data_IF_260253392273
#
_entry.id   IF_260253392273
#
_cell.length_a   1.000
_cell.length_b   1.000
_cell.length_c   1.000
_cell.angle_alpha   90.00
_cell.angle_beta   90.00
_cell.angle_gamma   90.00
#
_symmetry.space_group_name_H-M   'P 1'
#
loop_
_entity.id
_entity.type
_entity.pdbx_description
1 polymer ?
#
# COMPACT_ATOMS: atom_id res chain seq x y z
N UNK A 1 -12.89 -4.70 -0.73
CA UNK A 1 -13.93 -5.56 -1.16
C UNK A 1 -14.51 -5.43 -2.49
N UNK A 2 -14.59 -5.78 -3.66
CA UNK A 2 -15.51 -5.32 -4.87
C UNK A 2 -16.85 -5.79 -4.50
N UNK A 3 -16.99 -6.81 -3.74
CA UNK A 3 -18.47 -7.48 -3.39
C UNK A 3 -19.46 -6.34 -2.68
N UNK A 4 -18.63 -5.43 -2.05
CA UNK A 4 -19.78 -4.46 -1.36
C UNK A 4 -19.81 -3.14 -2.01
N UNK A 5 -19.21 -3.48 -3.18
CA UNK A 5 -19.59 -2.03 -3.89
C UNK A 5 -20.60 -2.07 -5.27
N UNK A 6 -21.31 -1.07 -4.84
CA UNK A 6 -23.01 -0.86 -5.58
C UNK A 6 -23.18 -1.11 -7.17
N UNK A 7 -22.03 -1.77 -7.42
CA UNK A 7 -22.61 -2.69 -9.24
C UNK A 7 -21.69 -1.76 -10.34
N UNK A 8 -21.01 -0.88 -9.75
CA UNK A 8 -20.54 -0.08 -10.81
C UNK A 8 -18.87 -0.62 -10.70
N UNK A 9 -18.41 -1.51 -9.91
CA UNK A 9 -17.31 -1.97 -9.81
C UNK A 9 -16.72 -3.15 -10.40
N UNK A 10 -15.54 -3.03 -11.59
CA UNK A 10 -14.77 -3.84 -12.07
C UNK A 10 -14.74 -5.51 -11.52
N UNK A 11 -15.23 -5.69 -10.36
CA UNK A 11 -14.84 -6.64 -9.95
C UNK A 11 -16.32 -7.63 -9.67
N UNK A 12 -17.22 -7.01 -10.03
CA UNK A 12 -18.80 -7.80 -9.53
C UNK A 12 -19.32 -8.88 -10.31
N UNK A 13 -18.16 -9.35 -11.59
CA UNK A 13 -18.45 -10.56 -13.03
C UNK A 13 -17.62 -11.56 -11.92
N UNK A 14 -17.37 -11.49 -10.94
CA UNK A 14 -16.02 -12.77 -10.52
C UNK A 14 -17.43 -14.56 -9.90
N UNK A 15 -18.68 -13.48 -9.79
CA UNK A 15 -19.38 -14.53 -9.49
C UNK A 15 -19.79 -14.72 -7.89
N UNK A 16 -18.78 -14.59 -7.35
CA UNK A 16 -18.94 -14.62 -5.55
C UNK A 16 -19.04 -14.01 -4.66
N UNK A 17 -19.78 -14.51 -3.99
CA UNK A 17 -20.71 -13.92 -2.48
C UNK A 17 -19.55 -13.13 -2.10
N UNK A 18 -19.51 -12.03 -0.82
CA UNK A 18 -19.04 -11.80 0.04
C UNK A 18 -18.03 -12.99 0.67
N UNK A 19 -18.84 -14.03 1.35
CA UNK A 19 -18.00 -15.31 2.02
C UNK A 19 -17.16 -16.33 1.17
N UNK A 20 -17.39 -16.57 0.04
CA UNK A 20 -16.49 -16.88 -1.20
C UNK A 20 -15.88 -16.16 -1.71
N UNK A 21 -15.61 -14.92 -1.50
CA UNK A 21 -14.98 -14.08 -2.43
C UNK A 21 -13.68 -13.41 -1.24
N UNK A 22 -14.03 -14.17 0.33
CA UNK A 22 -12.96 -13.95 1.31
C UNK A 22 -12.11 -15.00 1.89
N UNK A 23 -12.79 -16.09 1.40
CA UNK A 23 -12.01 -17.50 1.33
C UNK A 23 -11.60 -17.63 0.14
N UNK A 24 -11.72 -17.70 -0.87
CA UNK A 24 -10.86 -17.35 -2.24
C UNK A 24 -10.05 -16.67 -1.91
N UNK A 25 -9.70 -15.67 -1.69
CA UNK A 25 -8.94 -14.37 -1.27
C UNK A 25 -7.61 -15.25 -0.23
N UNK A 26 -7.92 -15.42 0.76
CA UNK A 26 -7.63 -16.29 1.87
C UNK A 26 -6.45 -17.01 1.16
N UNK A 27 -7.38 -18.07 0.64
CA UNK A 27 -6.58 -19.31 -0.59
C UNK A 27 -5.06 -18.94 -1.03
N UNK A 28 -5.97 -17.69 -1.82
CA UNK A 28 -4.69 -17.08 -2.50
C UNK A 28 -3.67 -16.14 -1.96
N UNK A 29 -4.18 -15.86 -0.62
CA UNK A 29 -2.58 -15.38 -0.30
C UNK A 29 -1.56 -16.48 0.33
N UNK A 30 -2.02 -17.54 0.97
CA UNK A 30 -1.62 -18.29 1.57
C UNK A 30 -0.71 -19.36 0.20
N UNK A 31 -1.31 -19.64 -0.62
CA UNK A 31 -0.91 -20.36 -1.74
C UNK A 31 0.73 -18.94 -2.50
N UNK A 32 0.62 -17.79 -2.16
CA UNK A 32 1.61 -16.74 -2.63
C UNK A 32 2.13 -16.07 -1.43
N UNK A 33 2.05 -17.11 -0.13
CA UNK A 33 2.69 -16.73 1.02
C UNK A 33 2.97 -15.30 1.26
N UNK A 34 1.65 -14.39 1.45
CA UNK A 34 1.44 -13.05 1.85
C UNK A 34 0.86 -13.18 3.03
N UNK A 35 1.75 -12.49 3.57
CA UNK A 35 1.84 -12.37 5.17
C UNK A 35 0.85 -11.18 5.98
N UNK A 36 1.01 -10.25 4.78
CA UNK A 36 0.73 -8.75 5.41
C UNK A 36 -0.71 -8.32 4.27
N UNK A 37 -1.72 -7.60 4.47
CA UNK A 37 -2.68 -7.27 3.68
C UNK A 37 -3.37 -6.09 3.74
N UNK A 38 -2.60 -4.49 3.44
CA UNK A 38 -3.82 -3.55 3.08
C UNK A 38 -5.23 -3.58 2.89
N UNK A 39 -5.93 -3.34 3.21
CA UNK A 39 -7.06 -2.98 2.70
C UNK A 39 -7.53 -1.72 2.43
N UNK A 40 -7.92 -1.31 1.00
CA UNK A 40 -7.92 -0.15 0.45
C UNK A 40 -9.29 0.17 -0.24
N UNK A 41 -10.83 -0.28 0.14
CA UNK A 41 -11.85 -0.08 -0.74
C UNK A 41 -12.12 1.40 -1.28
N UNK A 42 -12.55 1.74 -2.23
CA UNK A 42 -13.02 3.27 -2.66
C UNK A 42 -13.85 3.82 -1.30
N UNK A 43 -13.83 4.61 -0.82
CA UNK A 43 -14.19 5.37 0.12
C UNK A 43 -15.25 4.53 1.22
N UNK A 44 -15.04 3.57 1.13
CA UNK A 44 -16.07 2.43 2.42
C UNK A 44 -15.14 1.49 2.79
N UNK A 45 -15.18 1.38 4.17
CA UNK A 45 -14.82 0.38 4.94
C UNK A 45 -15.91 -0.82 5.56
N UNK A 46 -16.83 -0.57 4.63
CA UNK A 46 -18.05 -1.48 5.12
C UNK A 46 -17.34 -3.58 5.21
N UNK A 47 -16.68 -3.51 4.64
CA UNK A 47 -15.62 -5.25 4.33
C UNK A 47 -14.98 -5.72 5.21
N UNK A 48 -14.33 -4.54 5.80
CA UNK A 48 -12.94 -4.91 6.49
C UNK A 48 -13.23 -5.73 7.76
N UNK A 49 -14.05 -5.67 8.89
CA UNK A 49 -13.99 -6.94 9.38
C UNK A 49 -14.45 -7.94 9.07
N UNK A 50 -15.52 -8.19 8.10
CA UNK A 50 -15.60 -9.52 7.57
C UNK A 50 -14.46 -10.39 6.96
N UNK A 51 -14.05 -9.50 6.30
CA UNK A 51 -12.20 -10.22 5.91
C UNK A 51 -11.42 -10.47 6.90
N UNK A 52 -11.24 -9.62 7.33
CA UNK A 52 -10.20 -9.74 8.93
C UNK A 52 -10.44 -10.86 9.71
N UNK A 53 -12.33 -10.97 9.63
CA UNK A 53 -12.45 -12.71 10.42
C UNK A 53 -11.74 -14.33 9.73
N UNK A 54 -11.82 -13.61 8.25
CA UNK A 54 -10.93 -14.89 7.32
C UNK A 54 -9.70 -15.26 7.38
N UNK A 55 -9.05 -13.80 7.29
CA UNK A 55 -7.57 -14.14 7.28
C UNK A 55 -6.33 -14.17 8.97
N UNK A 56 -6.95 -13.19 9.60
CA UNK A 56 -6.16 -12.79 10.86
C UNK A 56 -5.87 -13.88 11.63
N UNK A 57 -6.86 -15.24 11.64
CA UNK A 57 -7.10 -16.69 12.08
C UNK A 57 -5.86 -17.66 11.67
N UNK A 58 -5.75 -16.89 10.10
CA UNK A 58 -4.54 -18.08 9.59
C UNK A 58 -3.43 -17.52 9.43
N UNK A 59 -2.93 -16.40 10.30
CA UNK A 59 -1.75 -15.37 10.67
C UNK A 59 -1.40 -14.29 9.22
N UNK A 60 -2.52 -14.15 8.76
CA UNK A 60 -2.59 -13.06 7.80
C UNK A 60 -2.59 -11.55 8.60
N UNK A 61 -1.88 -10.53 8.82
CA UNK A 61 -1.96 -8.97 9.26
C UNK A 61 -2.78 -8.61 8.32
N UNK A 62 -3.68 -7.93 8.95
CA UNK A 62 -4.47 -6.72 7.98
C UNK A 62 -4.38 -5.65 8.61
N UNK A 63 -3.95 -4.92 7.53
CA UNK A 63 -4.04 -3.27 7.70
C UNK A 63 -5.52 -2.96 7.38
N UNK A 64 -6.11 -2.17 7.97
CA UNK A 64 -7.86 -1.79 7.42
C UNK A 64 -7.43 -0.38 7.18
N UNK A 65 -8.58 -0.19 6.19
CA UNK A 65 -7.99 1.52 5.42
C UNK A 65 -8.96 1.42 4.17
N UNK A 66 -8.89 2.28 3.60
CA UNK A 66 -9.83 3.35 2.65
C UNK A 66 -8.75 3.62 1.51
N UNK A 67 -9.16 4.23 0.02
CA UNK A 67 -8.81 4.78 -0.76
C UNK A 67 -9.84 5.70 -0.54
N UNK A 68 -9.15 7.38 -1.30
CA UNK A 68 -10.20 8.35 -1.31
C UNK A 68 -9.67 9.59 -2.30
N UNK A 69 -10.30 10.29 -3.29
CA UNK A 69 -9.65 11.26 -3.64
C UNK A 69 -9.56 13.03 -3.19
N UNK A 70 -8.57 13.44 -3.18
CA UNK A 70 -8.71 15.19 -2.60
C UNK A 70 -9.19 15.95 -3.74
N UNK A 71 -9.72 17.03 -3.10
CA UNK A 71 -10.23 18.16 -4.12
C UNK A 71 -8.88 18.40 -5.07
N UNK A 72 -7.94 17.85 -5.13
CA UNK A 72 -7.59 18.20 -6.60
C UNK A 72 -7.13 16.87 -7.27
N UNK A 73 -8.08 16.36 -7.13
CA UNK A 73 -8.74 14.80 -7.87
C UNK A 73 -7.61 13.69 -7.94
N UNK A 74 -6.30 13.59 -6.76
CA UNK A 74 -5.20 12.82 -6.59
C UNK A 74 -5.74 12.10 -5.70
N UNK A 75 -5.58 10.74 -6.29
CA UNK A 75 -5.89 9.42 -5.22
C UNK A 75 -5.27 8.72 -4.31
N UNK A 76 -5.59 8.82 -3.44
CA UNK A 76 -4.54 8.12 -1.80
C UNK A 76 -5.61 7.33 -1.08
N UNK A 77 -4.06 6.07 -0.83
CA UNK A 77 -4.46 5.37 0.18
C UNK A 77 -3.96 5.62 1.22
N UNK A 78 -4.55 4.92 2.09
CA UNK A 78 -5.09 5.37 3.91
C UNK A 78 -5.16 3.86 4.54
N UNK A 79 -3.87 3.62 5.35
CA UNK A 79 -4.01 2.35 6.26
C UNK A 79 -3.80 2.88 7.43
N UNK A 80 -4.20 2.04 8.64
CA UNK A 80 -4.43 1.87 9.91
C UNK A 80 -3.93 0.89 10.42
N UNK A 81 -3.70 1.07 11.76
CA UNK A 81 -3.01 0.04 12.65
C UNK A 81 -4.17 -0.96 12.28
N UNK A 82 -3.66 -2.43 12.51
CA UNK A 82 -4.13 -4.01 12.49
C UNK A 82 -5.59 -3.83 13.55
N UNK A 83 -5.26 -3.24 14.74
CA UNK A 83 -5.96 -2.91 15.92
C UNK A 83 -7.15 -2.09 15.69
N UNK A 84 -7.19 -1.59 14.39
CA UNK A 84 -8.29 -0.06 14.23
C UNK A 84 -9.84 -0.93 13.59
N UNK A 85 -10.61 -1.13 14.54
CA UNK A 85 -11.94 -1.58 14.07
C UNK A 85 -12.50 -1.03 13.01
N UNK A 86 -13.73 -1.66 12.51
CA UNK A 86 -14.62 -0.79 11.68
C UNK A 86 -14.81 0.55 11.90
N UNK A 87 -15.77 0.59 13.15
CA UNK A 87 -16.37 1.59 13.87
C UNK A 87 -15.19 2.62 13.65
N UNK A 88 -14.23 2.58 14.48
CA UNK A 88 -12.93 3.41 14.52
C UNK A 88 -12.56 4.04 13.07
N UNK A 89 -12.68 2.91 12.20
CA UNK A 89 -12.30 4.00 10.51
C UNK A 89 -13.43 4.66 9.94
N UNK A 90 -14.85 3.98 10.48
CA UNK A 90 -15.94 4.98 9.95
C UNK A 90 -15.52 6.34 10.29
N UNK A 91 -15.28 6.08 11.79
CA UNK A 91 -15.19 8.14 12.07
C UNK A 91 -13.89 8.79 11.24
N UNK A 92 -12.96 8.01 10.90
CA UNK A 92 -11.64 8.13 10.54
C UNK A 92 -12.20 8.59 8.88
N UNK A 93 -13.14 7.73 8.04
CA UNK A 93 -13.94 8.81 6.72
C UNK A 93 -14.53 9.34 7.18
N UNK A 94 -15.22 9.44 8.26
CA UNK A 94 -15.85 10.97 8.29
C UNK A 94 -15.29 12.26 9.06
N UNK A 95 -13.78 12.30 8.63
CA UNK A 95 -13.01 13.77 9.30
C UNK A 95 -12.70 14.27 8.27
N UNK A 96 -12.48 13.27 6.95
CA UNK A 96 -12.11 13.40 5.90
C UNK A 96 -12.87 14.25 5.11
N UNK A 97 -13.82 15.13 5.56
CA UNK A 97 -14.93 15.80 4.78
C UNK A 97 -15.29 15.29 3.59
N UNK A 98 -15.79 14.30 3.35
CA UNK A 98 -16.06 14.00 2.22
C UNK A 98 -17.75 13.84 1.65
N UNK A 99 -17.65 14.42 0.28
CA UNK A 99 -18.39 14.62 -0.42
C UNK A 99 -19.44 13.28 -1.16
N UNK A 100 -20.33 13.42 -1.90
CA UNK A 100 -20.93 12.17 -2.26
C UNK A 100 -20.22 11.51 -3.34
N UNK A 101 -19.95 10.18 -3.46
CA UNK A 101 -18.86 9.17 -4.59
C UNK A 101 -19.92 10.19 -5.75
N UNK A 102 -18.43 10.11 -6.38
CA UNK A 102 -18.71 10.40 -7.63
C UNK A 102 -17.39 9.71 -8.39
N UNK A 103 -17.52 8.53 -9.47
CA UNK A 103 -16.90 8.21 -10.45
C UNK A 103 -16.30 6.83 -9.93
N UNK A 104 -16.87 6.32 -8.70
CA UNK A 104 -16.55 4.87 -7.85
C UNK A 104 -15.48 5.29 -7.06
N UNK A 105 -14.99 6.68 -6.76
CA UNK A 105 -13.71 6.77 -5.92
C UNK A 105 -14.55 7.96 -4.55
N UNK A 106 -14.29 7.85 -3.68
CA UNK A 106 -15.36 9.51 -2.45
C UNK A 106 -14.20 10.34 -2.89
N UNK A 107 -14.77 11.56 -2.88
CA UNK A 107 -13.81 12.30 -3.03
C UNK A 107 -14.35 13.44 -1.69
N UNK A 108 -12.92 14.09 -1.17
CA UNK A 108 -12.70 15.19 -0.26
C UNK A 108 -13.04 16.17 -0.69
N UNK A 109 -13.16 17.10 0.29
CA UNK A 109 -13.00 18.64 0.16
C UNK A 109 -11.57 18.73 0.36
N UNK A 110 -10.82 18.19 1.22
CA UNK A 110 -9.65 18.59 1.50
C UNK A 110 -8.58 18.64 0.67
N UNK A 111 -7.47 19.52 0.47
CA UNK A 111 -6.42 19.29 -0.77
C UNK A 111 -5.41 18.01 -0.53
N UNK A 112 -4.70 17.98 -1.12
CA UNK A 112 -3.79 16.40 -1.11
C UNK A 112 -2.77 17.08 -0.01
N UNK A 113 -2.35 18.32 0.62
CA UNK A 113 -1.35 18.22 1.93
C UNK A 113 -2.28 18.20 2.49
N UNK A 114 -3.80 18.63 3.11
CA UNK A 114 -4.75 18.67 4.32
C UNK A 114 -4.87 17.45 4.64
N UNK A 115 -5.04 16.36 3.11
CA UNK A 115 -5.31 14.74 3.66
C UNK A 115 -4.45 14.60 4.42
N UNK A 116 -2.88 14.25 3.47
CA UNK A 116 -2.20 13.86 4.03
C UNK A 116 -1.77 14.17 5.84
N UNK A 117 -1.69 15.59 5.81
CA UNK A 117 -1.35 16.34 7.44
C UNK A 117 -3.00 15.38 8.11
N UNK A 118 -3.88 15.12 7.99
CA UNK A 118 -5.13 14.73 8.54
C UNK A 118 -4.98 13.37 8.87
N UNK A 119 -4.57 12.50 7.94
CA UNK A 119 -4.41 11.04 7.92
C UNK A 119 -3.42 10.87 8.82
N UNK A 120 -2.37 11.39 8.70
CA UNK A 120 -0.94 11.72 10.05
C UNK A 120 -1.24 11.59 11.38
N UNK A 121 -2.19 12.72 11.60
CA UNK A 121 -3.41 13.11 12.76
C UNK A 121 -4.00 12.10 13.67
N UNK A 122 -4.50 10.81 12.54
CA UNK A 122 -4.94 10.19 12.82
C UNK A 122 -4.02 8.65 12.93
N UNK A 123 -3.25 8.96 13.36
CA UNK A 123 -2.35 7.64 13.09
C UNK A 123 -2.07 7.20 12.07
N UNK A 124 -2.35 7.35 10.95
CA UNK A 124 -2.93 6.47 9.87
C UNK A 124 -1.38 6.49 9.19
N UNK A 125 -1.13 5.80 7.73
CA UNK A 125 -0.11 5.58 6.85
C UNK A 125 -0.82 6.00 5.65
N UNK A 126 -0.42 7.07 5.00
CA UNK A 126 -0.97 7.66 3.42
C UNK A 126 -0.08 7.50 2.37
N UNK A 127 -0.28 7.27 1.47
CA UNK A 127 0.37 7.25 -0.23
C UNK A 127 -0.14 7.47 -1.34
N UNK A 128 0.01 7.74 -2.13
CA UNK A 128 -0.14 7.99 -3.31
C UNK A 128 -0.57 6.87 -4.07
N UNK A 129 -1.96 6.72 -4.53
CA UNK A 129 -2.31 5.47 -5.40
C UNK A 129 -2.28 6.07 -6.86
N UNK A 130 -1.89 4.74 -7.69
CA UNK A 130 -1.34 4.85 -8.79
C UNK A 130 -0.67 5.88 -9.51
N UNK A 131 0.27 6.43 -8.98
CA UNK A 131 0.91 7.84 -8.81
C UNK A 131 1.06 8.64 -10.22
N UNK A 132 1.56 7.02 -11.39
CA UNK A 132 1.43 7.45 -12.88
C UNK A 132 0.27 7.52 -13.55
N UNK A 133 -0.65 6.90 -12.91
CA UNK A 133 -1.63 6.58 -14.12
C UNK A 133 -2.87 7.83 -13.78
N UNK A 134 -3.68 7.99 -14.35
CA UNK A 134 -4.79 8.78 -14.30
C UNK A 134 -5.23 9.16 -12.79
N UNK A 135 -5.69 10.31 -12.01
CA UNK A 135 -5.74 10.75 -11.20
C UNK A 135 -4.56 10.59 -9.93
N UNK A 136 -4.11 9.87 -11.04
CA UNK A 136 -2.05 10.13 -9.76
C UNK A 136 -1.13 11.26 -9.44
N UNK A 137 -0.61 11.55 -8.50
CA UNK A 137 0.25 12.59 -7.88
C UNK A 137 1.22 13.02 -9.33
N UNK A 138 2.06 12.13 -9.47
CA UNK A 138 2.52 12.57 -10.63
C UNK A 138 2.60 12.98 -11.91
N UNK A 139 1.04 12.14 -12.37
CA UNK A 139 0.11 12.70 -13.23
C UNK A 139 -0.22 14.08 -13.50
N UNK A 140 -0.99 14.45 -11.95
CA UNK A 140 -1.44 16.02 -11.93
C UNK A 140 -0.48 16.53 -12.00
N UNK A 141 1.16 16.63 -11.39
CA UNK A 141 2.19 17.40 -11.21
C UNK A 141 2.40 18.09 -10.43
N UNK A 142 1.76 17.33 -9.14
CA UNK A 142 2.10 17.85 -8.02
C UNK A 142 3.17 18.12 -6.94
N UNK A 143 4.53 18.76 -7.48
CA UNK A 143 5.60 18.60 -7.08
C UNK A 143 5.69 18.88 -5.57
N UNK A 144 4.91 20.25 -5.25
CA UNK A 144 4.62 20.27 -3.80
C UNK A 144 4.36 19.70 -3.13
N UNK A 145 3.34 19.02 -3.46
CA UNK A 145 2.63 17.36 -2.19
C UNK A 145 3.91 16.33 -2.55
N UNK A 146 4.38 16.30 -3.61
CA UNK A 146 5.43 14.66 -3.48
C UNK A 146 6.60 15.61 -2.75
N UNK A 147 7.13 16.11 -2.33
CA UNK A 147 8.22 17.03 -1.52
C UNK A 147 7.75 17.24 0.21
N UNK A 148 6.52 16.71 0.16
CA UNK A 148 6.11 16.66 1.72
C UNK A 148 6.67 15.42 2.30
N UNK A 149 6.99 15.68 3.61
CA UNK A 149 7.55 14.51 4.15
C UNK A 149 7.13 13.53 5.25
N UNK A 150 6.27 13.67 4.79
CA UNK A 150 4.46 12.80 5.71
C UNK A 150 3.93 11.90 4.45
N UNK A 151 4.31 12.38 3.32
CA UNK A 151 3.77 11.38 1.97
C UNK A 151 5.40 10.58 1.53
N UNK A 152 5.29 9.07 2.48
CA UNK A 152 6.24 8.01 2.38
C UNK A 152 6.58 7.48 1.17
N UNK A 153 5.54 7.24 0.53
CA UNK A 153 5.38 6.21 -0.31
C UNK A 153 4.42 6.22 -1.57
N UNK A 154 4.66 5.87 -2.69
CA UNK A 154 3.98 5.73 -4.07
C UNK A 154 3.94 4.67 -5.11
N UNK A 155 2.67 4.32 -4.77
CA UNK A 155 2.08 3.38 -5.83
C UNK A 155 2.37 3.49 -7.30
N UNK A 156 2.79 2.35 -7.94
CA UNK A 156 2.83 1.62 -9.57
C UNK A 156 2.70 0.63 -9.90
N UNK A 157 2.20 0.31 -11.04
CA UNK A 157 1.64 -0.75 -11.44
C UNK A 157 2.42 -1.78 -11.41
N UNK A 158 3.56 -1.72 -11.66
CA UNK A 158 4.76 -2.77 -11.84
C UNK A 158 6.56 -2.44 -11.29
N UNK A 159 7.17 -2.53 -12.50
CA UNK A 159 8.72 -2.09 -12.68
C UNK A 159 8.92 -1.04 -12.84
N UNK A 160 10.11 -0.27 -12.38
CA UNK A 160 10.25 1.68 -12.66
C UNK A 160 10.35 1.43 -14.10
N UNK A 161 11.72 0.36 -14.58
CA UNK A 161 11.95 0.07 -15.95
C UNK A 161 10.40 -0.43 -16.94
N UNK A 162 9.11 -0.85 -16.71
CA UNK A 162 8.61 -1.29 -17.45
C UNK A 162 7.52 0.58 -17.56
N UNK A 163 7.51 0.94 -17.14
CA UNK A 163 6.78 2.51 -17.23
C UNK A 163 6.46 2.63 -18.41
N UNK A 164 5.77 2.79 -19.57
CA UNK A 164 5.30 3.08 -20.99
C UNK A 164 4.72 4.91 -20.87
N UNK A 165 4.91 4.82 -22.08
CA UNK A 165 4.10 5.93 -22.95
C UNK A 165 5.39 7.58 -22.45
N UNK A 166 4.70 8.78 -23.22
CA UNK A 166 5.48 9.65 -23.61
C UNK A 166 6.29 10.48 -22.25
N UNK A 167 5.53 10.10 -20.86
CA UNK A 167 6.03 10.45 -19.69
C UNK A 167 7.05 9.70 -19.14
N UNK A 168 7.31 8.22 -19.36
CA UNK A 168 7.79 7.65 -18.62
C UNK A 168 9.21 7.73 -18.48
N UNK A 169 10.12 8.76 -19.17
CA UNK A 169 10.52 9.26 -18.64
C UNK A 169 11.35 9.91 -17.19
N UNK A 170 10.70 11.08 -17.21
CA UNK A 170 9.85 11.92 -16.48
C UNK A 170 9.45 11.20 -15.12
N UNK A 171 8.53 9.98 -15.23
CA UNK A 171 7.82 9.73 -13.86
C UNK A 171 9.28 8.64 -13.34
N UNK A 172 10.31 7.89 -13.82
CA UNK A 172 11.46 7.41 -14.06
C UNK A 172 12.29 8.30 -13.19
N UNK A 173 12.80 9.44 -13.97
CA UNK A 173 13.61 10.36 -13.07
C UNK A 173 13.39 10.68 -11.75
N UNK A 174 12.05 10.72 -11.39
CA UNK A 174 10.84 11.22 -10.28
C UNK A 174 11.15 10.07 -9.50
N UNK A 175 10.89 8.73 -9.68
CA UNK A 175 10.83 7.49 -8.71
C UNK A 175 11.99 6.90 -8.15
N UNK A 176 13.55 7.21 -9.14
CA UNK A 176 14.38 7.38 -8.76
C UNK A 176 14.99 8.64 -7.83
N UNK A 177 14.72 9.60 -7.88
CA UNK A 177 15.05 10.80 -7.13
C UNK A 177 15.70 11.69 -7.76
N UNK A 178 16.10 11.60 -8.81
CA UNK A 178 16.88 11.97 -9.81
C UNK A 178 16.36 13.40 -10.49
N UNK A 179 14.74 13.47 -10.03
CA UNK A 179 14.28 15.26 -11.12
C UNK A 179 14.98 16.07 -10.37
N UNK A 180 15.32 17.11 -10.17
CA UNK A 180 15.38 18.35 -10.04
C UNK A 180 14.46 19.06 -8.86
N UNK A 181 13.21 19.27 -9.75
CA UNK A 181 12.06 19.48 -9.20
C UNK A 181 11.50 18.96 -8.50
N UNK A 182 11.71 17.54 -8.00
CA UNK A 182 11.45 16.62 -7.62
C UNK A 182 11.89 16.07 -6.13
N UNK A 183 13.31 16.10 -5.98
CA UNK A 183 14.44 15.50 -5.37
C UNK A 183 14.12 15.81 -3.55
N UNK A 184 13.99 14.76 -2.86
CA UNK A 184 14.05 14.46 -1.37
C UNK A 184 15.05 14.08 -1.10
N UNK A 185 15.09 14.84 0.16
CA UNK A 185 16.86 13.94 1.13
C UNK A 185 16.07 12.59 1.34
N UNK A 186 15.13 12.62 1.65
CA UNK A 186 14.66 10.86 1.69
C UNK A 186 13.85 10.74 0.48
N UNK A 187 13.99 10.23 -0.36
CA UNK A 187 12.94 8.97 -1.58
C UNK A 187 12.01 8.84 -0.89
N UNK A 188 10.75 8.86 -1.78
CA UNK A 188 9.59 8.50 -1.49
C UNK A 188 9.97 6.58 -1.77
N UNK A 189 9.13 6.20 -0.73
CA UNK A 189 9.35 4.40 -1.22
C UNK A 189 8.27 4.03 -2.80
N UNK A 190 8.91 3.15 -3.35
CA UNK A 190 8.16 3.20 -4.35
C UNK A 190 7.45 1.62 -4.18
N UNK A 191 6.28 1.33 -4.15
CA UNK A 191 5.77 -0.01 -3.96
C UNK A 191 4.74 -0.49 -5.29
N UNK A 192 4.94 -1.91 -5.26
CA UNK A 192 3.73 -2.85 -6.07
C UNK A 192 2.41 -2.65 -4.99
N UNK A 193 1.57 -2.27 -5.88
CA UNK A 193 0.09 -2.62 -5.17
C UNK A 193 -0.89 -2.39 -6.41
N UNK A 194 -2.02 -3.73 -6.36
CA UNK A 194 -2.86 -3.38 -7.10
C UNK A 194 -4.33 -3.55 -7.33
N UNK A 195 -5.45 -3.23 -7.20
CA UNK A 195 -6.82 -3.18 -7.37
C UNK A 195 -7.19 -4.86 -7.61
N UNK A 196 -7.59 -5.30 -6.38
CA UNK A 196 -7.70 -6.86 -6.18
C UNK A 196 -9.12 -7.24 -6.81
N UNK A 197 -9.66 -6.97 -8.00
CA UNK A 197 -11.22 -7.35 -8.21
C UNK A 197 -11.50 -8.78 -8.00
N UNK A 198 -10.88 -9.47 -8.18
CA UNK A 198 -10.87 -10.57 -7.90
C UNK A 198 -9.94 -11.73 -7.34
N UNK A 199 -9.60 -12.66 -6.61
CA UNK A 199 -8.29 -13.53 -6.11
C UNK A 199 -7.19 -13.26 -6.86
N UNK A 200 -7.31 -14.33 -8.58
CA UNK A 200 -6.16 -14.06 -9.02
C UNK A 200 -5.45 -12.92 -9.54
N UNK A 201 -6.05 -11.96 -9.25
CA UNK A 201 -5.32 -10.30 -9.65
C UNK A 201 -3.86 -10.34 -8.56
N UNK A 202 -3.89 -11.09 -7.61
CA UNK A 202 -2.88 -11.11 -6.62
C UNK A 202 -1.40 -11.95 -7.36
N UNK A 203 -1.74 -12.49 -8.32
CA UNK A 203 -0.57 -13.25 -9.11
C UNK A 203 -0.21 -12.39 -10.04
N UNK A 204 -0.61 -11.30 -10.37
CA UNK A 204 -0.51 -10.10 -11.51
C UNK A 204 1.14 -9.68 -11.07
N UNK A 205 2.20 -9.31 -12.13
CA UNK A 205 3.03 -8.57 -11.74
C UNK A 205 2.77 -7.02 -10.96
N UNK A 206 3.10 -6.69 -10.26
CA UNK A 206 3.14 -5.33 -9.34
C UNK A 206 1.64 -5.39 -8.43
N UNK A 207 1.33 -6.73 -8.04
CA UNK A 207 0.08 -6.64 -7.19
C UNK A 207 0.64 -6.25 -5.77
N UNK A 208 1.91 -7.23 -5.67
CA UNK A 208 2.57 -7.32 -4.33
C UNK A 208 4.01 -6.64 -4.11
N UNK A 209 4.38 -6.16 -3.12
CA UNK A 209 5.88 -5.71 -3.06
C UNK A 209 6.53 -6.97 -1.27
N UNK A 210 7.66 -6.33 -1.22
CA UNK A 210 8.54 -7.39 0.02
C UNK A 210 8.56 -5.88 0.64
N UNK A 211 8.50 -5.91 1.99
CA UNK A 211 9.07 -5.15 2.84
C UNK A 211 9.09 -5.66 4.15
N UNK A 212 10.64 -5.36 4.26
CA UNK A 212 11.26 -5.95 5.76
C UNK A 212 11.12 -5.37 6.83
N UNK A 213 10.82 -5.85 7.97
CA UNK A 213 10.10 -5.59 8.97
C UNK A 213 10.77 -6.67 10.02
N UNK A 214 10.83 -5.72 11.77
CA UNK A 214 11.25 -6.99 12.20
C UNK A 214 9.82 -7.68 12.66
N UNK A 215 8.58 -7.21 13.34
CA UNK A 215 7.64 -8.45 12.78
C UNK A 215 6.32 -7.45 12.27
N UNK A 216 5.26 -8.41 11.35
CA UNK A 216 4.36 -7.91 10.74
C UNK A 216 2.98 -6.98 11.54
N UNK A 217 3.65 -5.66 11.61
CA UNK A 217 2.59 -4.95 12.51
C UNK A 217 3.07 -3.48 12.18
N UNK A 218 1.66 -2.70 12.35
CA UNK A 218 1.91 -0.83 11.75
C UNK A 218 2.93 -0.60 12.19
N UNK A 219 3.21 -0.52 13.59
CA UNK A 219 4.45 0.21 13.47
C UNK A 219 5.66 -0.40 12.82
N UNK A 220 6.27 -1.43 12.80
CA UNK A 220 7.50 -2.17 12.36
C UNK A 220 6.70 -1.43 10.49
N UNK A 221 5.66 -1.60 10.01
CA UNK A 221 5.25 -0.86 8.89
C UNK A 221 5.56 0.18 8.54
N UNK A 222 5.68 1.16 9.14
CA UNK A 222 5.57 2.39 9.05
C UNK A 222 7.32 2.95 9.31
N UNK A 223 7.72 2.26 9.99
CA UNK A 223 9.53 2.43 10.43
C UNK A 223 10.28 1.69 9.13
N UNK A 224 9.82 0.84 7.93
CA UNK A 224 10.35 0.70 7.05
C UNK A 224 10.27 1.56 6.10
N UNK A 225 9.55 2.31 5.90
CA UNK A 225 9.09 3.48 4.77
C UNK A 225 10.04 4.64 5.29
N UNK A 226 10.85 4.42 6.34
CA UNK A 226 12.18 5.35 6.92
C UNK A 226 13.38 5.20 5.95
N UNK A 227 13.34 3.92 5.70
CA UNK A 227 14.61 3.78 4.90
C UNK A 227 14.44 2.58 3.82
N UNK A 228 13.32 3.38 2.66
CA UNK A 228 12.56 2.47 1.92
C UNK A 228 13.86 1.76 1.01
N UNK A 229 14.91 2.35 0.99
CA UNK A 229 16.43 1.82 -0.38
C UNK A 229 16.59 0.30 0.52
N UNK A 230 16.93 -0.03 1.78
CA UNK A 230 16.72 -0.98 2.48
C UNK A 230 16.29 -2.14 2.46
N UNK A 231 14.89 -1.64 3.15
CA UNK A 231 13.62 -2.20 3.60
C UNK A 231 12.46 -2.40 2.54
N UNK A 232 12.51 -2.00 1.11
CA UNK A 232 11.38 -2.33 0.55
C UNK A 232 12.07 -2.64 -1.28
N UNK A 233 11.26 -3.68 -1.46
CA UNK A 233 11.51 -4.22 -2.86
C UNK A 233 10.23 -4.56 -3.59
N UNK A 234 10.28 -3.83 -4.86
CA UNK A 234 9.54 -4.53 -6.04
C UNK A 234 9.21 -5.77 -6.19
N UNK A 235 8.45 -6.53 -6.63
CA UNK A 235 8.49 -7.79 -6.79
C UNK A 235 9.65 -8.30 -7.86
N UNK A 236 9.42 -7.73 -9.17
CA UNK A 236 10.64 -7.78 -9.71
C UNK A 236 12.06 -7.43 -8.98
N UNK A 237 12.09 -7.11 -8.53
CA UNK A 237 14.06 -6.74 -7.63
C UNK A 237 14.42 -7.80 -6.78
N UNK A 238 13.09 -8.90 -6.22
CA UNK A 238 13.73 -10.10 -5.72
C UNK A 238 14.38 -10.68 -6.02
N UNK A 239 15.78 -10.43 -5.36
CA UNK A 239 16.90 -11.24 -5.12
C UNK A 239 16.86 -12.89 -5.28
N UNK A 240 16.85 -13.35 -6.24
CA UNK A 240 17.43 -14.78 -6.19
C UNK A 240 18.07 -15.34 -5.32
N UNK A 241 17.72 -16.02 -3.69
CA UNK A 241 18.51 -16.44 -3.00
C UNK A 241 19.59 -16.88 -3.00
N UNK A 242 21.07 -16.08 -2.72
CA UNK A 242 22.40 -16.80 -2.87
C UNK A 242 22.44 -18.07 -2.62
N UNK A 243 23.22 -18.76 -3.54
CA UNK A 243 23.65 -20.03 -3.51
C UNK A 243 24.05 -20.84 -2.32
N UNK A 244 24.58 -19.41 -1.27
CA UNK A 244 25.48 -19.99 0.16
C UNK A 244 24.28 -19.05 0.93
N UNK A 245 23.67 -19.64 2.12
CA UNK A 245 22.87 -19.03 3.45
C UNK A 245 24.13 -19.81 4.49
N UNK A 246 24.50 -18.06 5.15
CA UNK A 246 24.92 -19.14 6.75
C UNK A 246 23.60 -19.16 7.30
N UNK A 247 23.71 -20.23 7.77
CA UNK A 247 22.77 -20.74 8.84
C UNK A 247 23.53 -21.01 9.99
N UNK A 248 24.53 -20.07 10.24
CA UNK A 248 25.11 -20.20 11.79
C UNK A 248 25.94 -19.70 11.86
N UNK A 249 25.95 -18.77 12.93
CA UNK A 249 27.76 -18.08 13.04
C UNK A 249 27.51 -18.32 14.45
N UNK A 250 28.78 -18.82 15.24
CA UNK A 250 29.24 -18.52 16.21
C UNK A 250 30.09 -17.44 16.56
N UNK A 251 30.32 -16.64 17.68
CA UNK A 251 31.43 -15.85 17.83
C UNK A 251 32.29 -16.49 18.95
N UNK A 252 33.77 -16.62 18.63
CA UNK A 252 34.77 -17.30 19.77
C UNK A 252 35.16 -15.93 20.22
N UNK A 253 35.37 -15.80 21.36
CA UNK A 253 35.99 -14.46 22.22
C UNK A 253 35.66 -13.37 22.06
N UNK A 254 36.45 -12.40 22.88
CA UNK A 254 36.11 -10.76 23.35
C UNK A 254 34.80 -10.95 23.67
N UNK A 255 34.05 -9.73 23.41
CA UNK A 255 32.48 -9.34 24.53
C UNK A 255 31.52 -10.32 23.93
N UNK A 256 31.77 -10.55 22.51
CA UNK A 256 30.70 -11.52 21.99
C UNK A 256 30.72 -13.35 22.23
N UNK A 257 31.63 -13.25 23.06
CA UNK A 257 31.92 -15.13 23.14
C UNK A 257 30.91 -15.88 23.41
N UNK A 258 30.41 -16.61 23.24
CA UNK A 258 29.26 -17.76 22.77
C UNK A 258 27.80 -17.13 22.26
N UNK A 259 28.28 -16.38 21.48
CA UNK A 259 26.95 -15.43 21.07
C UNK A 259 26.92 -16.38 19.69
N UNK A 260 25.44 -16.56 19.50
CA UNK A 260 24.46 -17.58 17.84
C UNK A 260 23.39 -16.60 17.40
N UNK A 261 23.93 -16.60 16.11
CA UNK A 261 23.22 -15.89 15.49
C UNK A 261 22.21 -16.58 14.68
#
# INVERSE_FOLDING_TARGET
NPVGYNGTYRGADHGLDEGGYNQALLQKCLELGITVVGLADHGSVASVDALRQVLQPRGIVVFPGFEIASNDKTHYVCLFSEETTGQQLERYLGNLDLLDPTDGVRPSRLSSEQLIEKVDQLGGFIYAAHCTSDSGLLKNRLNHVWKLHKLRAAQIPGPIDDLAGVESDFYRRVLLNKDDAYRRERPVAVINAKDVAKPEDLEQPGATCFIKMTRPNFAAFKVAFLDPGSRIRLNSQQAQSPIGKVVRMTVAGGYLDGVRV
#
